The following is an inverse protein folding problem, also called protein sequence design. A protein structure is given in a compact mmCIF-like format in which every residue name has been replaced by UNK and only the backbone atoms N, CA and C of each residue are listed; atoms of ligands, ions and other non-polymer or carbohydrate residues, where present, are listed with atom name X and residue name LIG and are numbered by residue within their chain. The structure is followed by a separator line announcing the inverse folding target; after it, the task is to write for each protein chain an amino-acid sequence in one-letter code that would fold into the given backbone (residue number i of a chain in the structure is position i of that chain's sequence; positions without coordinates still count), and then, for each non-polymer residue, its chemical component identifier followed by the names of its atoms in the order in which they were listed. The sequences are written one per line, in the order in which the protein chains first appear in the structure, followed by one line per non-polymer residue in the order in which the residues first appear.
data_IF_426342963024
#
_entry.id   IF_426342963024
#
_cell.length_a   1.000
_cell.length_b   1.000
_cell.length_c   1.000
_cell.angle_alpha   90.00
_cell.angle_beta   90.00
_cell.angle_gamma   90.00
#
_symmetry.space_group_name_H-M   'P 1'
#
loop_
_entity.id
_entity.type
_entity.pdbx_description
1 polymer ?
#
# COMPACT_ATOMS: atom_id res chain seq x y z
N UNK A 1 12.67 66.05 16.50
CA UNK A 1 12.86 65.39 17.44
C UNK A 1 12.37 63.76 16.83
N UNK A 2 12.80 63.02 17.26
CA UNK A 2 12.71 61.49 16.81
C UNK A 2 11.08 60.79 16.89
N UNK A 3 10.52 60.56 16.09
CA UNK A 3 9.59 59.51 16.42
C UNK A 3 10.43 57.73 16.11
N UNK A 4 9.96 56.93 18.05
CA UNK A 4 10.31 55.90 17.73
C UNK A 4 8.79 54.91 17.34
N UNK A 5 9.40 54.15 16.11
CA UNK A 5 8.27 53.47 15.59
C UNK A 5 8.71 52.09 16.22
N UNK A 6 7.88 51.97 17.50
CA UNK A 6 7.78 50.13 18.14
C UNK A 6 6.85 49.51 16.90
N UNK A 7 8.18 48.39 16.64
CA UNK A 7 7.44 47.12 15.50
C UNK A 7 7.16 46.21 16.58
N UNK A 8 5.90 46.00 16.63
CA UNK A 8 5.64 44.73 17.61
C UNK A 8 5.74 43.23 16.21
N UNK A 9 6.88 42.52 16.77
CA UNK A 9 6.92 41.18 16.08
C UNK A 9 5.30 40.35 16.05
N UNK A 10 4.73 40.64 15.57
CA UNK A 10 3.59 39.74 15.13
C UNK A 10 4.18 38.16 15.03
N UNK A 11 3.95 37.04 15.94
CA UNK A 11 4.52 36.24 15.38
C UNK A 11 3.50 34.99 14.69
N UNK A 12 3.46 35.06 14.27
CA UNK A 12 2.02 34.03 13.70
C UNK A 12 2.98 33.27 13.98
N UNK A 13 2.36 32.50 14.52
CA UNK A 13 1.93 30.64 15.11
C UNK A 13 1.48 29.98 13.87
N UNK A 14 1.78 30.24 12.84
CA UNK A 14 1.10 28.83 12.09
C UNK A 14 1.35 27.61 12.36
N UNK A 15 0.22 27.38 13.18
CA UNK A 15 0.31 25.94 13.97
C UNK A 15 -0.60 25.17 13.00
N UNK A 16 0.31 24.38 11.96
CA UNK A 16 -0.12 23.57 11.29
C UNK A 16 -1.06 22.55 11.99
N UNK A 17 -2.09 22.83 11.63
CA UNK A 17 -3.47 21.68 12.17
C UNK A 17 -2.88 20.66 11.82
N UNK A 18 -2.62 19.85 13.37
CA UNK A 18 -2.35 18.72 13.37
C UNK A 18 -3.40 17.49 12.16
N UNK A 19 -2.58 17.06 11.06
CA UNK A 19 -3.23 16.30 10.08
C UNK A 19 -4.07 15.67 10.35
N UNK A 20 -5.30 15.22 10.51
CA UNK A 20 -6.55 14.40 11.09
C UNK A 20 -5.66 13.37 10.74
N UNK A 21 -5.86 12.05 11.43
CA UNK A 21 -5.28 10.41 11.09
C UNK A 21 -6.69 9.91 10.39
N UNK A 22 -6.04 9.42 8.86
CA UNK A 22 -7.04 9.02 8.62
C UNK A 22 -7.46 7.34 8.74
N UNK A 23 -8.48 7.47 9.57
CA UNK A 23 -9.08 5.63 9.95
C UNK A 23 -8.84 5.21 8.61
N UNK A 24 -8.42 3.87 9.30
CA UNK A 24 -8.09 2.41 8.67
C UNK A 24 -9.99 1.76 7.93
N UNK A 25 -9.78 2.25 6.82
CA UNK A 25 -11.20 1.50 5.42
C UNK A 25 -10.73 0.96 5.13
N UNK A 26 -11.39 -0.27 4.47
CA UNK A 26 -11.69 -0.69 3.20
C UNK A 26 -11.06 -0.10 2.22
N UNK A 27 -10.70 0.07 1.07
CA UNK A 27 -10.18 0.89 0.21
C UNK A 27 -10.61 0.10 -1.37
N UNK A 28 -10.51 -0.85 -1.18
CA UNK A 28 -10.53 -1.62 -2.58
C UNK A 28 -10.55 -3.63 -2.02
N UNK A 29 -11.43 -4.37 -2.42
CA UNK A 29 -11.70 -5.61 -2.56
C UNK A 29 -12.12 -6.12 -4.20
N UNK A 30 -11.28 -7.08 -4.44
CA UNK A 30 -11.39 -8.10 -5.41
C UNK A 30 -11.17 -9.56 -5.32
N UNK A 31 -12.08 -10.06 -6.11
CA UNK A 31 -12.05 -12.33 -6.03
C UNK A 31 -11.63 -12.54 -7.04
N UNK A 32 -11.03 -13.34 -7.33
CA UNK A 32 -10.71 -13.98 -8.65
C UNK A 32 -10.58 -15.93 -8.06
N UNK A 33 -10.74 -16.58 -9.28
CA UNK A 33 -10.83 -17.77 -9.63
C UNK A 33 -9.54 -18.07 -9.91
N UNK A 34 -9.04 -19.13 -9.96
CA UNK A 34 -7.53 -19.50 -10.13
C UNK A 34 -7.46 -21.00 -10.64
N UNK A 35 -7.58 -21.70 -11.52
CA UNK A 35 -7.98 -22.92 -12.43
C UNK A 35 -6.28 -23.86 -11.13
N UNK A 36 -6.99 -24.44 -10.85
CA UNK A 36 -6.33 -25.27 -9.90
C UNK A 36 -6.09 -24.86 -8.85
N UNK A 37 -5.52 -23.61 -8.39
CA UNK A 37 -4.93 -23.13 -6.94
C UNK A 37 -5.96 -22.44 -6.19
N UNK A 38 -7.45 -22.45 -6.55
CA UNK A 38 -8.47 -22.17 -5.71
C UNK A 38 -9.52 -20.48 -5.79
N UNK A 39 -9.64 -19.94 -4.90
CA UNK A 39 -10.22 -18.76 -4.92
C UNK A 39 -9.43 -17.42 -4.03
N UNK A 40 -8.90 -16.42 -4.75
CA UNK A 40 -7.83 -15.52 -4.12
C UNK A 40 -8.91 -14.43 -3.97
N UNK A 41 -8.78 -13.25 -2.86
CA UNK A 41 -9.66 -12.30 -2.41
C UNK A 41 -8.46 -10.99 -2.24
N UNK A 42 -8.09 -10.12 -2.96
CA UNK A 42 -6.67 -8.76 -2.29
C UNK A 42 -7.98 -7.82 -1.86
N UNK A 43 -7.33 -7.40 -0.90
CA UNK A 43 -8.07 -6.65 0.10
C UNK A 43 -6.76 -5.17 0.86
N UNK A 44 -7.12 -3.95 0.20
CA UNK A 44 -6.34 -2.87 0.41
C UNK A 44 -6.84 -1.98 1.18
N UNK A 45 -6.49 -1.31 2.03
CA UNK A 45 -6.92 -0.35 3.18
C UNK A 45 -6.61 1.10 2.74
N UNK A 46 -7.36 2.19 3.24
CA UNK A 46 -7.30 3.70 3.17
C UNK A 46 -6.65 3.94 4.48
N UNK A 47 -4.89 3.51 4.44
CA UNK A 47 -4.26 3.86 6.34
C UNK A 47 -3.23 4.54 5.79
N UNK A 48 -2.61 5.95 6.17
CA UNK A 48 -0.98 5.87 6.54
C UNK A 48 -0.33 5.00 7.49
N UNK A 49 -1.36 4.66 8.31
CA UNK A 49 -0.54 4.05 9.74
C UNK A 49 -0.88 1.90 9.50
N UNK A 50 -1.69 1.48 8.65
CA UNK A 50 -1.46 0.12 7.72
C UNK A 50 -1.26 0.10 6.39
N UNK A 51 -0.58 0.60 5.56
CA UNK A 51 -0.54 0.68 4.25
C UNK A 51 -0.17 -0.22 3.13
N UNK A 52 -0.31 -1.70 4.51
CA UNK A 52 -0.41 -3.33 3.21
C UNK A 52 -1.37 -3.34 2.68
N UNK A 53 -1.37 -4.10 2.02
CA UNK A 53 -2.97 -5.04 1.40
C UNK A 53 -2.29 -6.51 2.21
N UNK A 54 -3.58 -6.73 1.93
CA UNK A 54 -3.85 -8.57 2.24
C UNK A 54 -4.75 -9.59 0.92
N UNK A 55 -3.78 -10.63 0.96
CA UNK A 55 -4.27 -11.64 0.08
C UNK A 55 -4.89 -12.88 0.39
N UNK A 56 -5.96 -12.90 0.57
CA UNK A 56 -5.89 -14.59 0.87
C UNK A 56 -6.56 -15.32 0.34
N UNK A 57 -6.54 -16.48 0.31
CA UNK A 57 -6.83 -17.94 -0.01
C UNK A 57 -8.17 -18.52 0.05
N UNK A 58 -8.74 -19.44 -0.53
CA UNK A 58 -9.83 -20.14 -0.31
C UNK A 58 -9.84 -21.67 -1.26
N UNK A 59 -10.20 -22.88 -0.89
CA UNK A 59 -10.18 -23.81 -1.51
C UNK A 59 -10.99 -24.07 -2.28
N UNK A 60 -12.28 -23.41 -2.23
CA UNK A 60 -13.12 -23.76 -3.37
C UNK A 60 -14.22 -22.85 -3.35
N UNK A 61 -13.74 -21.12 -3.31
CA UNK A 61 -14.88 -20.02 -2.98
C UNK A 61 -14.67 -19.57 -1.86
N UNK A 62 -14.96 -18.41 -1.45
CA UNK A 62 -15.28 -17.81 -0.56
C UNK A 62 -15.72 -18.42 1.27
N UNK A 63 -16.52 -19.59 0.48
CA UNK A 63 -17.38 -19.95 1.79
C UNK A 63 -16.76 -21.21 2.24
N UNK A 64 -16.04 -21.66 1.32
CA UNK A 64 -14.56 -23.14 1.69
C UNK A 64 -14.11 -23.15 2.47
N UNK A 65 -14.05 -22.05 3.22
CA UNK A 65 -12.90 -21.95 4.50
C UNK A 65 -11.22 -21.21 3.94
N UNK A 66 -11.26 -20.19 5.00
CA UNK A 66 -9.92 -19.40 4.32
C UNK A 66 -8.61 -20.51 4.70
N UNK A 67 -7.73 -20.73 3.77
CA UNK A 67 -6.83 -21.60 3.74
C UNK A 67 -5.51 -20.81 3.87
N UNK A 68 -5.47 -19.40 3.63
CA UNK A 68 -4.53 -18.56 4.09
C UNK A 68 -4.74 -17.05 3.61
N UNK A 69 -3.66 -16.22 4.43
CA UNK A 69 -4.12 -14.76 4.67
C UNK A 69 -2.63 -13.85 4.37
N UNK A 70 -2.11 -13.55 3.83
CA UNK A 70 -0.62 -13.01 3.72
C UNK A 70 -1.01 -11.27 3.53
N UNK A 71 -0.14 -10.48 4.68
CA UNK A 71 -0.08 -9.50 4.38
C UNK A 71 1.19 -8.75 3.66
N UNK A 72 0.76 -8.46 2.58
CA UNK A 72 1.89 -7.80 1.52
C UNK A 72 2.23 -6.26 1.90
N UNK A 73 3.34 -6.12 2.07
CA UNK A 73 3.77 -4.86 2.56
C UNK A 73 5.15 -4.52 1.72
N UNK A 74 6.09 -5.24 1.44
CA UNK A 74 7.44 -5.01 0.64
C UNK A 74 7.15 -6.00 -0.71
N UNK A 75 8.23 -4.84 -1.86
CA UNK A 75 8.23 -5.44 -3.17
C UNK A 75 10.34 -5.40 -3.38
N UNK A 76 10.31 -5.92 -4.14
CA UNK A 76 11.17 -5.84 -5.37
C UNK A 76 11.45 -5.38 -6.10
N UNK A 77 11.82 -4.29 -6.20
CA UNK A 77 12.24 -2.91 -7.61
C UNK A 77 13.59 -3.51 -8.39
N UNK A 78 13.43 -2.45 -9.24
CA UNK A 78 14.41 -3.40 -10.86
C UNK A 78 16.06 -3.09 -10.11
N UNK A 79 16.28 -2.77 -9.22
CA UNK A 79 17.52 -2.61 -8.70
C UNK A 79 17.66 -3.73 -7.78
N UNK A 80 17.07 -4.99 -7.90
CA UNK A 80 16.71 -6.06 -6.50
C UNK A 80 16.95 -5.68 -5.36
N UNK A 81 16.31 -4.16 -5.16
CA UNK A 81 16.14 -3.53 -3.55
C UNK A 81 14.73 -3.98 -2.89
N UNK A 82 15.02 -4.14 -2.12
CA UNK A 82 13.39 -4.39 -0.94
C UNK A 82 13.08 -3.39 -0.35
N UNK A 83 11.80 -2.83 -1.21
CA UNK A 83 11.15 -1.39 -0.88
C UNK A 83 9.93 -2.23 0.31
N UNK A 84 9.80 -1.91 1.59
CA UNK A 84 9.18 -1.70 3.04
C UNK A 84 8.12 -0.70 3.15
N UNK A 85 7.22 -0.91 2.64
CA UNK A 85 5.95 0.34 2.56
C UNK A 85 5.99 1.11 4.40
N UNK A 86 6.10 -0.02 5.26
CA UNK A 86 5.72 0.33 6.26
C UNK A 86 7.15 1.01 7.01
N UNK A 87 8.41 1.17 6.10
CA UNK A 87 8.93 2.53 6.89
C UNK A 87 8.99 3.81 6.15
N UNK A 88 8.02 3.80 5.48
CA UNK A 88 7.59 5.18 5.11
C UNK A 88 6.83 5.47 5.59
N UNK A 89 7.24 5.97 7.05
CA UNK A 89 6.53 7.45 8.25
C UNK A 89 5.95 8.26 8.00
N UNK A 90 6.08 8.92 6.68
CA UNK A 90 5.74 10.08 5.78
C UNK A 90 4.23 9.79 4.98
N UNK A 91 3.91 8.57 4.84
CA UNK A 91 2.73 8.64 3.92
C UNK A 91 2.48 8.31 2.63
N UNK A 92 3.94 8.68 1.88
CA UNK A 92 4.03 9.10 0.60
C UNK A 92 4.08 7.95 -0.37
N UNK A 93 3.59 6.49 0.15
CA UNK A 93 4.06 5.30 -0.55
C UNK A 93 2.78 4.93 -0.20
N UNK A 94 2.24 3.90 -1.46
CA UNK A 94 1.05 2.97 -1.36
C UNK A 94 0.67 2.08 -2.37
N UNK A 95 0.47 1.25 -2.33
CA UNK A 95 0.07 0.11 -3.16
C UNK A 95 -1.63 0.84 -3.71
N UNK A 96 -1.81 0.62 -5.54
CA UNK A 96 -2.78 1.12 -6.22
C UNK A 96 -2.94 0.19 -7.63
N UNK A 97 -4.32 0.16 -8.33
CA UNK A 97 -4.37 0.49 -9.56
C UNK A 97 -4.21 -1.58 -9.63
N UNK A 98 -5.34 -2.69 -9.08
CA UNK A 98 -4.98 -3.97 -8.72
C UNK A 98 -5.75 -4.77 -9.74
N UNK A 99 -5.25 -5.33 -10.92
CA UNK A 99 -5.41 -5.91 -11.51
C UNK A 99 -5.40 -7.44 -11.72
N UNK A 100 -6.04 -8.50 -11.62
CA UNK A 100 -5.83 -9.93 -12.07
C UNK A 100 -5.45 -10.38 -13.22
N UNK A 101 -3.95 -10.90 -13.11
CA UNK A 101 -3.39 -11.45 -14.25
C UNK A 101 -3.14 -12.97 -14.61
N UNK A 102 -3.40 -13.60 -15.36
CA UNK A 102 -3.18 -15.26 -15.43
C UNK A 102 -3.64 -15.86 -14.12
N UNK A 103 -2.33 -15.99 -13.79
CA UNK A 103 -1.79 -16.41 -12.44
C UNK A 103 -1.46 -15.77 -11.35
N UNK A 104 -1.91 -14.42 -11.37
CA UNK A 104 -1.21 -13.76 -10.40
C UNK A 104 -2.25 -12.69 -10.45
N UNK A 105 -1.49 -11.55 -9.52
CA UNK A 105 -2.19 -10.47 -9.21
C UNK A 105 -0.87 -8.97 -9.79
N UNK A 106 -2.15 -8.13 -10.61
CA UNK A 106 -0.33 -6.83 -10.90
C UNK A 106 -0.99 -6.03 -10.21
N UNK A 107 -0.63 -4.73 -9.68
CA UNK A 107 -0.80 -3.67 -9.11
C UNK A 107 0.80 -2.78 -9.24
N UNK A 108 0.02 -1.28 -8.93
CA UNK A 108 1.18 0.08 -8.92
C UNK A 108 1.54 -0.01 -7.62
N UNK A 109 2.58 0.18 -7.80
CA UNK A 109 3.44 0.71 -6.27
C UNK A 109 4.32 2.60 -6.45
N UNK A 110 3.74 3.40 -5.64
CA UNK A 110 3.86 4.50 -5.59
C UNK A 110 4.60 4.94 -4.73
N UNK A 111 6.09 5.57 -4.66
CA UNK A 111 6.78 5.54 -3.53
C UNK A 111 7.85 6.37 -3.92
N UNK A 112 8.50 6.96 -2.52
CA UNK A 112 9.23 7.82 -2.79
C UNK A 112 10.66 7.79 -4.03
N UNK A 113 10.74 6.15 -4.30
CA UNK A 113 11.61 5.94 -5.00
C UNK A 113 11.41 5.90 -6.57
N UNK A 114 9.74 6.05 -6.86
CA UNK A 114 9.55 6.42 -7.90
C UNK A 114 8.14 5.20 -8.42
N UNK A 115 7.26 5.53 -9.21
CA UNK A 115 6.22 5.00 -10.05
C UNK A 115 6.49 3.07 -9.87
N UNK A 116 5.96 2.32 -9.75
CA UNK A 116 6.26 1.00 -10.07
C UNK A 116 5.10 -0.06 -10.68
N UNK A 117 5.50 -0.41 -12.06
CA UNK A 117 3.96 -1.79 -12.07
C UNK A 117 4.74 -3.13 -11.51
N UNK A 118 3.97 -3.91 -10.74
CA UNK A 118 4.58 -4.90 -9.55
C UNK A 118 3.22 -6.05 -9.74
N UNK A 119 3.88 -7.34 -9.87
CA UNK A 119 3.13 -8.43 -10.01
C UNK A 119 3.52 -9.71 -8.97
N UNK A 120 2.67 -10.23 -8.35
CA UNK A 120 2.81 -11.10 -7.16
C UNK A 120 1.79 -12.30 -7.81
N UNK A 121 2.71 -13.54 -7.96
CA UNK A 121 2.34 -14.80 -8.49
C UNK A 121 1.64 -15.22 -7.58
N UNK A 122 0.60 -16.22 -7.97
CA UNK A 122 -0.05 -17.14 -6.49
C UNK A 122 -0.23 -18.56 -6.87
N UNK A 123 0.22 -19.42 -5.67
CA UNK A 123 -0.18 -18.78 -4.21
C UNK A 123 0.80 -17.85 -3.81
N UNK A 124 0.69 -17.20 -2.86
CA UNK A 124 1.87 -15.90 -2.24
C UNK A 124 1.89 -16.68 -0.88
N UNK A 125 3.14 -16.87 -0.51
CA UNK A 125 3.40 -17.84 0.30
C UNK A 125 4.70 -16.65 1.14
N UNK A 126 4.81 -16.68 2.62
CA UNK A 126 5.75 -15.79 3.63
C UNK A 126 6.65 -15.65 3.08
N UNK A 127 7.25 -14.47 2.51
CA UNK A 127 8.48 -13.99 2.32
C UNK A 127 8.89 -14.06 0.64
N UNK A 128 7.73 -14.14 -0.30
CA UNK A 128 7.52 -14.08 -1.02
C UNK A 128 7.50 -12.32 -1.63
N UNK A 129 8.34 -12.09 -2.39
CA UNK A 129 8.02 -10.85 -2.95
C UNK A 129 7.67 -10.47 -4.14
N UNK A 130 6.29 -10.09 -4.22
CA UNK A 130 5.86 -9.32 -5.62
C UNK A 130 7.70 -8.80 -6.46
N UNK A 131 7.47 -8.96 -7.60
CA UNK A 131 8.75 -8.39 -8.62
C UNK A 131 7.83 -6.86 -9.17
N UNK A 132 8.70 -6.04 -9.09
CA UNK A 132 8.00 -4.57 -9.45
C UNK A 132 9.23 -4.48 -10.96
N UNK A 133 8.30 -3.58 -11.70
CA UNK A 133 9.24 -3.17 -13.02
C UNK A 133 8.96 -1.63 -12.86
N UNK A 134 9.67 -0.68 -13.61
CA UNK A 134 9.48 1.07 -13.62
C UNK A 134 8.11 1.30 -14.89
N UNK A 135 7.47 1.91 -13.88
CA UNK A 135 6.14 2.68 -15.19
C UNK A 135 6.67 3.18 -16.42
#
# INVERSE_FOLDING_TARGET
MRFLLLIIPFSFSLCAEESGVIPKSINFVSTHWVQGKGTFRVISFNSEYEPCFIIENYEGGLHAGLTSSNKVCSVSVPSNEVVNINNDRSGGSWFEDFEWVDDGLSFGFDSAKGKFNCIAGLPISVGDLPQCMEK
#
